data_IF_371015964554
#
_entry.id   IF_371015964554
#
_cell.length_a   1.000
_cell.length_b   1.000
_cell.length_c   1.000
_cell.angle_alpha   90.00
_cell.angle_beta   90.00
_cell.angle_gamma   90.00
#
_symmetry.space_group_name_H-M   'P 1'
#
loop_
_entity.id
_entity.type
_entity.pdbx_description
1 polymer ?
#
# COMPACT_ATOMS: atom_id res chain seq x y z
N UNK A 1 -19.64 10.55 -2.80
CA UNK A 1 -18.59 9.97 -3.16
C UNK A 1 -18.25 9.14 -2.69
N UNK A 2 -18.55 7.65 -3.84
CA UNK A 2 -18.61 6.15 -3.84
C UNK A 2 -17.39 5.74 -3.72
N UNK A 3 -17.36 4.50 -3.04
CA UNK A 3 -16.20 3.75 -3.13
C UNK A 3 -15.04 3.62 -3.76
N UNK A 4 -15.85 3.20 -4.94
CA UNK A 4 -14.53 3.35 -6.74
C UNK A 4 -14.52 4.66 -6.76
N UNK A 5 -15.02 5.79 -6.17
CA UNK A 5 -14.29 7.33 -6.60
C UNK A 5 -13.17 7.30 -5.22
N UNK A 6 -13.42 7.07 -4.06
CA UNK A 6 -12.09 6.55 -2.74
C UNK A 6 -10.97 6.52 -3.58
N UNK A 7 -11.49 4.75 -4.14
CA UNK A 7 -10.04 4.06 -4.36
C UNK A 7 -9.41 4.57 -6.03
N UNK A 8 -10.05 5.17 -6.55
CA UNK A 8 -9.56 5.47 -7.84
C UNK A 8 -8.82 6.87 -7.26
N UNK A 9 -9.20 8.13 -6.48
CA UNK A 9 -8.61 9.14 -6.07
C UNK A 9 -7.35 8.82 -5.42
N UNK A 10 -7.39 7.94 -4.39
CA UNK A 10 -6.32 7.36 -3.72
C UNK A 10 -5.22 6.77 -4.79
N UNK A 11 -5.60 6.07 -6.10
CA UNK A 11 -4.69 5.70 -6.85
C UNK A 11 -4.21 6.57 -8.07
N UNK A 12 -4.91 7.66 -8.34
CA UNK A 12 -4.41 8.87 -8.97
C UNK A 12 -3.50 9.91 -7.68
N UNK A 13 -3.68 10.07 -6.76
CA UNK A 13 -2.92 10.83 -5.71
C UNK A 13 -1.55 10.21 -5.80
N UNK A 14 -1.41 8.65 -5.69
CA UNK A 14 -0.21 7.85 -5.40
C UNK A 14 0.78 7.67 -7.04
N UNK A 15 0.07 7.96 -8.20
CA UNK A 15 0.67 7.37 -9.23
C UNK A 15 1.45 8.81 -9.51
N UNK A 16 0.88 10.24 -9.29
CA UNK A 16 1.54 11.73 -9.07
C UNK A 16 2.59 11.51 -8.11
N UNK A 17 2.90 11.01 -6.99
CA UNK A 17 4.19 10.91 -6.40
C UNK A 17 5.33 10.36 -6.25
N UNK A 18 6.73 11.14 -6.35
CA UNK A 18 7.81 10.52 -6.12
C UNK A 18 7.79 9.61 -5.01
N UNK A 19 8.77 8.66 -5.52
CA UNK A 19 9.10 7.76 -4.26
C UNK A 19 9.33 8.13 -2.92
N UNK A 20 10.09 9.53 -3.05
CA UNK A 20 10.60 10.25 -1.82
C UNK A 20 9.13 10.70 -0.78
N UNK A 21 8.34 10.99 -1.52
CA UNK A 21 6.81 11.81 -1.52
C UNK A 21 6.51 10.74 -0.77
N UNK A 22 6.04 9.49 -1.38
CA UNK A 22 5.24 8.43 -0.86
C UNK A 22 6.01 7.57 0.33
N UNK A 23 7.16 7.86 0.91
CA UNK A 23 8.00 7.44 1.77
C UNK A 23 7.85 8.71 2.99
N UNK A 24 7.57 9.33 2.53
CA UNK A 24 7.35 10.65 3.96
C UNK A 24 5.80 10.92 4.24
N UNK A 25 4.59 10.32 2.68
CA UNK A 25 3.15 9.87 3.76
C UNK A 25 3.40 8.62 4.47
N UNK A 26 3.78 7.71 4.15
CA UNK A 26 3.88 6.57 4.70
C UNK A 26 4.81 6.86 6.27
N UNK A 27 5.53 6.87 6.29
CA UNK A 27 6.41 7.60 7.82
C UNK A 27 5.34 8.25 8.56
N UNK A 28 4.38 8.86 8.32
CA UNK A 28 3.86 10.02 9.24
C UNK A 28 2.20 9.42 9.41
N UNK A 29 2.12 8.20 8.82
CA UNK A 29 0.53 7.18 9.03
C UNK A 29 0.60 6.13 9.44
N UNK A 30 2.06 5.66 9.29
CA UNK A 30 2.69 3.88 9.79
C UNK A 30 3.24 4.02 10.64
N UNK A 31 3.14 2.88 11.20
CA UNK A 31 4.30 2.41 12.64
C UNK A 31 5.78 1.99 12.33
N UNK A 32 6.77 2.95 12.38
CA UNK A 32 8.40 1.97 12.10
C UNK A 32 8.11 0.62 12.22
N UNK A 33 7.65 -0.08 12.71
CA UNK A 33 7.96 -1.77 12.74
C UNK A 33 7.17 -2.06 11.48
N UNK A 34 6.19 -1.36 11.02
CA UNK A 34 5.34 -2.19 9.93
C UNK A 34 6.22 -2.15 8.60
N UNK A 35 6.74 -0.85 8.51
CA UNK A 35 7.54 0.02 7.60
C UNK A 35 8.86 -0.74 7.88
N UNK A 36 9.58 -1.61 8.39
CA UNK A 36 10.61 -2.17 8.40
C UNK A 36 10.88 -3.57 8.12
N UNK A 37 8.96 -4.25 8.18
CA UNK A 37 9.03 -5.44 8.28
C UNK A 37 8.45 -5.67 6.85
N UNK A 38 7.76 -4.58 6.04
CA UNK A 38 7.66 -4.66 4.34
C UNK A 38 8.58 -4.49 3.66
N UNK A 39 9.71 -3.84 4.32
CA UNK A 39 11.01 -3.31 3.37
C UNK A 39 12.18 -4.88 3.73
N UNK A 40 11.84 -5.62 4.65
CA UNK A 40 12.40 -6.35 4.89
C UNK A 40 12.27 -7.95 3.90
N UNK A 41 11.18 -8.00 4.52
CA UNK A 41 10.43 -9.20 3.29
C UNK A 41 10.07 -8.77 2.10
N UNK A 42 10.05 -7.59 1.46
CA UNK A 42 9.58 -7.15 -0.42
C UNK A 42 11.43 -7.20 -0.69
N UNK A 43 12.54 -7.27 0.43
CA UNK A 43 14.18 -6.65 -0.10
C UNK A 43 14.38 -8.56 -0.40
N UNK A 44 14.04 -9.20 1.11
CA UNK A 44 14.40 -10.79 0.65
C UNK A 44 13.32 -11.41 -0.51
N UNK A 45 12.17 -11.34 -1.26
CA UNK A 45 11.16 -11.86 -1.76
C UNK A 45 11.65 -11.21 -3.53
N UNK A 46 12.43 -9.90 -3.39
CA UNK A 46 12.65 -9.11 -4.49
C UNK A 46 13.73 -10.24 -4.65
N UNK A 47 15.27 -10.64 -3.92
CA UNK A 47 15.94 -11.47 -4.24
C UNK A 47 15.94 -12.49 -4.66
N UNK A 48 14.71 -13.25 -4.17
CA UNK A 48 14.89 -14.75 -4.68
C UNK A 48 13.81 -14.80 -5.79
N UNK A 49 13.04 -13.39 -6.08
CA UNK A 49 12.13 -13.37 -7.24
C UNK A 49 13.17 -12.69 -8.82
N UNK A 50 14.24 -12.65 -8.53
CA UNK A 50 15.28 -11.62 -9.34
C UNK A 50 14.79 -10.70 -10.02
N UNK A 51 13.87 -9.98 -9.30
CA UNK A 51 13.33 -8.33 -9.37
C UNK A 51 14.69 -7.36 -9.29
N UNK A 52 14.69 -6.99 -11.07
CA UNK A 52 15.27 -5.65 -11.38
C UNK A 52 15.21 -4.33 -9.80
N UNK A 53 16.77 -3.43 -9.75
CA UNK A 53 16.57 -3.08 -8.43
C UNK A 53 15.73 -1.90 -8.42
N UNK A 54 15.34 -1.37 -9.39
CA UNK A 54 14.46 -0.35 -10.03
C UNK A 54 13.15 -0.79 -8.92
N UNK A 55 12.49 -2.01 -9.72
CA UNK A 55 11.50 -2.61 -9.44
C UNK A 55 11.49 -2.60 -7.95
N UNK A 56 12.39 -3.38 -7.53
CA UNK A 56 12.47 -3.88 -6.44
C UNK A 56 12.67 -2.57 -5.14
N UNK A 57 13.36 -1.45 -5.20
CA UNK A 57 13.07 -0.09 -4.44
C UNK A 57 11.34 -0.08 -4.02
N UNK A 58 10.74 0.01 -5.32
CA UNK A 58 9.67 0.39 -5.01
C UNK A 58 8.33 -0.55 -4.51
N UNK A 59 8.99 -1.75 -4.08
CA UNK A 59 7.95 -2.88 -3.99
C UNK A 59 7.54 -3.16 -2.55
N UNK A 60 8.19 -2.07 -1.87
CA UNK A 60 7.83 -2.21 0.18
C UNK A 60 6.62 -1.19 -0.26
N UNK A 61 6.60 -0.18 -1.06
CA UNK A 61 5.56 0.74 -1.19
C UNK A 61 4.33 0.51 -1.92
N UNK A 62 4.95 -0.75 -3.12
CA UNK A 62 3.75 -0.88 -3.49
C UNK A 62 2.89 -1.67 -3.14
N UNK A 63 3.22 -3.03 -2.00
CA UNK A 63 2.65 -3.82 -1.56
C UNK A 63 2.15 -3.34 0.05
N UNK A 64 2.38 -1.95 0.50
CA UNK A 64 1.88 -1.54 1.70
C UNK A 64 0.91 -0.55 1.15
N UNK A 65 0.85 -0.52 0.21
CA UNK A 65 -0.45 0.38 -0.56
C UNK A 65 -1.01 -0.46 -0.52
N UNK A 66 -1.56 -1.70 -1.47
CA UNK A 66 -1.97 -2.67 -1.78
C UNK A 66 -2.70 -3.08 -0.62
N UNK A 67 -1.74 -3.13 0.08
CA UNK A 67 -2.84 -4.12 1.38
C UNK A 67 -3.35 -2.66 2.11
N UNK A 68 -3.13 -1.32 2.62
CA UNK A 68 -4.10 -0.35 2.75
C UNK A 68 -5.01 -0.22 1.85
N UNK A 69 -5.29 -0.29 0.92
CA UNK A 69 -6.37 -0.65 -0.38
C UNK A 69 -7.18 -1.68 0.05
N UNK A 70 -6.68 -2.85 0.28
CA UNK A 70 -7.24 -4.29 0.96
C UNK A 70 -8.00 -3.86 1.99
N UNK A 71 -7.44 -3.47 3.08
CA UNK A 71 -8.12 -3.30 4.81
C UNK A 71 -8.72 -2.05 4.74
N UNK A 72 -9.11 -1.09 2.99
CA UNK A 72 -9.95 -0.21 3.30
C UNK A 72 -11.29 -1.23 3.16
N UNK A 73 -10.61 -1.56 1.48
CA UNK A 73 -12.11 -2.41 1.14
C UNK A 73 -12.67 -3.40 2.22
N UNK A 74 -11.80 -4.39 3.17
CA UNK A 74 -12.41 -5.00 3.76
C UNK A 74 -13.41 -4.41 5.12
N UNK A 75 -13.00 -3.11 5.37
CA UNK A 75 -13.88 -2.33 6.36
C UNK A 75 -14.59 -1.67 5.92
N UNK A 76 -15.02 -1.58 4.55
CA UNK A 76 -15.94 -0.51 3.89
C UNK A 76 -17.11 -1.83 3.42
N UNK A 77 -16.62 -2.73 3.59
CA UNK A 77 -17.65 -3.39 2.74
C UNK A 77 -18.75 -3.43 3.85
N UNK A 78 -19.96 -3.92 3.79
CA UNK A 78 -20.88 -3.59 4.32
C UNK A 78 -20.85 -5.30 5.48
N UNK A 79 -21.49 -5.07 6.64
CA UNK A 79 -20.85 -6.65 7.26
C UNK A 79 -22.53 -6.87 6.77
N UNK A 80 -22.21 -8.54 6.25
CA UNK A 80 -23.08 -9.48 5.96
C UNK A 80 -23.97 -10.08 6.66
N UNK A 81 -23.66 -9.74 8.48
CA UNK A 81 -24.73 -10.01 9.32
C UNK A 81 -25.50 -8.68 9.81
N UNK A 82 -25.60 -7.66 9.10
CA UNK A 82 -26.31 -6.91 9.38
C UNK A 82 -27.51 -6.46 8.14
N UNK A 83 -28.75 -7.25 8.28
CA UNK A 83 -29.43 -7.95 7.37
C UNK A 83 -30.28 -6.43 7.27
N UNK A 84 -31.05 -5.44 6.76
CA UNK A 84 -32.08 -4.50 6.25
C UNK A 84 -33.14 -5.25 6.75
#
# INVERSE_FOLDING_TARGET
>A
MTFEEIASDFIEIFDDLEVEQINEVLRKNIPYERLEFFNEYTNTFGEEADIGGAARKRLANLMLIGYLLRVLEDRLLPDPSIKE
#
